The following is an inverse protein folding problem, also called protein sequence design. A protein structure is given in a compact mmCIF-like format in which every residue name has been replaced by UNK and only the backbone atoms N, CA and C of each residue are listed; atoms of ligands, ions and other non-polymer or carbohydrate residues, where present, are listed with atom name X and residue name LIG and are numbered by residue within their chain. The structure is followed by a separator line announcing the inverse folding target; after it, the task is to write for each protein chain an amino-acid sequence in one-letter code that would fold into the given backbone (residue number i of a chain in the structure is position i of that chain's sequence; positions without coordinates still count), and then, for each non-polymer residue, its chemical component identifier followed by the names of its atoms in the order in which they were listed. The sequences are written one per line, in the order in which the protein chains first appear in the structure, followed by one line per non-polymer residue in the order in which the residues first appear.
data_IF_981189448485
#
_entry.id   IF_981189448485
#
_cell.length_a   1.000
_cell.length_b   1.000
_cell.length_c   1.000
_cell.angle_alpha   90.00
_cell.angle_beta   90.00
_cell.angle_gamma   90.00
#
_symmetry.space_group_name_H-M   'P 1'
#
loop_
_entity.id
_entity.type
_entity.pdbx_description
1 polymer ?
#
# COMPACT_ATOMS: atom_id res chain seq x y z
N UNK A 1 23.47 -10.63 8.62
CA UNK A 1 23.35 -9.10 7.49
C UNK A 1 23.79 -7.80 8.55
N UNK A 2 24.23 -6.88 8.12
CA UNK A 2 24.49 -5.76 8.69
C UNK A 2 22.99 -4.90 8.14
N UNK A 3 22.98 -4.31 9.45
CA UNK A 3 21.59 -3.38 9.71
C UNK A 3 21.64 -2.39 8.67
N UNK A 4 22.79 -1.41 8.49
CA UNK A 4 22.58 -0.36 6.93
C UNK A 4 22.17 -1.18 5.74
N UNK A 5 22.28 -2.74 5.22
CA UNK A 5 22.06 -3.17 3.75
C UNK A 5 20.33 -3.50 4.45
N UNK A 6 19.65 -3.71 5.76
CA UNK A 6 18.41 -4.00 6.31
C UNK A 6 17.48 -2.69 5.86
N UNK A 7 17.78 -1.53 6.63
CA UNK A 7 17.27 -0.43 6.24
C UNK A 7 17.30 -0.45 4.94
N UNK A 8 18.57 0.03 4.22
CA UNK A 8 18.36 0.56 2.98
C UNK A 8 17.69 -0.82 1.97
N UNK A 9 17.12 -1.93 1.82
CA UNK A 9 16.85 -3.09 1.27
C UNK A 9 15.33 -2.64 1.37
N UNK A 10 14.68 -2.13 2.78
CA UNK A 10 13.62 -1.89 3.28
C UNK A 10 12.88 -0.61 2.51
N UNK A 11 13.69 0.57 2.50
CA UNK A 11 13.64 1.78 1.73
C UNK A 11 13.20 1.56 0.08
N UNK A 12 13.62 0.72 -0.38
CA UNK A 12 14.33 0.77 -1.53
C UNK A 12 12.72 0.04 -2.16
N UNK A 13 12.69 -1.30 -1.24
CA UNK A 13 11.52 -1.93 -1.65
C UNK A 13 10.12 -1.14 -1.09
N UNK A 14 9.89 0.28 -0.12
CA UNK A 14 9.00 1.10 -0.16
C UNK A 14 8.92 1.85 -1.51
N UNK A 15 9.97 2.30 -1.65
CA UNK A 15 10.06 3.53 -3.45
C UNK A 15 9.36 2.74 -4.52
N UNK A 16 9.74 0.77 -4.69
CA UNK A 16 9.30 0.89 -5.83
C UNK A 16 7.84 -0.25 -5.69
N UNK A 17 7.46 0.36 -4.37
CA UNK A 17 6.26 -0.93 -4.43
C UNK A 17 5.02 -0.40 -5.07
N UNK A 18 4.71 1.31 -5.69
CA UNK A 18 3.90 1.71 -6.89
C UNK A 18 3.87 1.09 -8.02
N UNK A 19 5.26 0.92 -8.55
CA UNK A 19 5.65 0.16 -9.86
C UNK A 19 5.50 -1.24 -10.22
N UNK A 20 5.86 -1.77 -8.35
CA UNK A 20 5.36 -3.09 -8.54
C UNK A 20 4.20 -3.46 -8.14
N UNK A 21 3.54 -2.67 -8.04
CA UNK A 21 1.98 -3.04 -7.33
C UNK A 21 0.74 -2.82 -8.69
N UNK A 22 1.79 -2.17 -9.73
CA UNK A 22 0.95 -1.99 -10.93
C UNK A 22 1.05 -3.48 -11.90
N UNK A 23 2.27 -3.58 -11.61
CA UNK A 23 3.03 -5.52 -12.40
C UNK A 23 1.91 -6.43 -12.12
N UNK A 24 1.17 -6.06 -10.72
CA UNK A 24 0.29 -6.99 -10.04
C UNK A 24 -1.08 -7.17 -11.05
N UNK A 25 -1.54 -8.28 -11.25
CA UNK A 25 -3.27 -8.95 -11.50
C UNK A 25 -3.74 -8.39 -10.01
N UNK A 26 -4.02 -8.52 -9.32
CA UNK A 26 -3.72 -7.87 -7.72
C UNK A 26 -3.20 -7.81 -6.67
N UNK A 27 -3.57 -6.88 -5.77
CA UNK A 27 -2.34 -6.67 -4.79
C UNK A 27 -3.29 -6.29 -3.88
N UNK A 28 -3.22 -6.35 -2.30
CA UNK A 28 -3.76 -6.03 -0.93
C UNK A 28 -2.51 -5.61 -0.09
N UNK A 29 -2.84 -4.52 0.84
CA UNK A 29 -2.39 -3.83 1.43
C UNK A 29 -2.79 -4.19 3.30
N UNK A 30 -2.14 -4.63 4.00
CA UNK A 30 -2.97 -4.87 5.29
C UNK A 30 -2.05 -4.45 6.00
N UNK A 31 -2.10 -3.96 7.51
CA UNK A 31 -1.46 -3.60 8.94
C UNK A 31 -1.09 -5.19 9.17
N UNK A 32 0.23 -5.66 9.88
CA UNK A 32 0.03 -6.75 10.62
C UNK A 32 0.59 -7.08 12.35
N UNK A 33 0.65 -5.50 12.60
CA UNK A 33 1.47 -4.99 13.50
C UNK A 33 0.76 -5.86 14.71
N UNK A 34 -0.60 -6.27 15.03
CA UNK A 34 -1.28 -6.82 15.74
C UNK A 34 -2.11 -8.08 15.28
N UNK A 35 -3.12 -7.59 14.42
CA UNK A 35 -4.18 -8.44 13.48
C UNK A 35 -3.96 -8.30 12.03
N UNK A 36 -4.49 -8.96 10.91
CA UNK A 36 -4.11 -8.93 9.85
C UNK A 36 -5.32 -8.12 9.32
N UNK A 37 -5.01 -6.83 9.29
CA UNK A 37 -6.15 -6.37 8.80
C UNK A 37 -6.07 -5.51 7.47
N UNK A 38 -6.60 -5.74 6.68
CA UNK A 38 -7.05 -5.79 5.34
C UNK A 38 -7.43 -4.45 4.74
N UNK A 39 -6.73 -3.07 4.51
CA UNK A 39 -7.43 -1.73 4.48
C UNK A 39 -7.44 -1.35 3.20
N UNK A 40 -6.63 -1.56 1.28
CA UNK A 40 -6.75 -1.44 0.46
C UNK A 40 -6.43 -1.95 -0.32
N UNK A 41 -6.70 -2.45 -1.67
CA UNK A 41 -6.73 -3.34 -2.30
C UNK A 41 -6.57 -2.90 -3.89
N UNK A 42 -5.83 -2.98 -5.09
CA UNK A 42 -5.48 -3.14 -6.38
C UNK A 42 -6.05 -4.10 -7.04
N UNK A 43 -7.71 -3.59 -7.99
CA UNK A 43 -8.45 -4.78 -8.62
C UNK A 43 -7.89 -5.14 -9.81
N UNK A 44 -8.31 -5.91 -10.17
CA UNK A 44 -7.92 -6.49 -11.97
C UNK A 44 -7.95 -5.48 -13.06
N UNK A 45 -8.79 -4.28 -13.19
CA UNK A 45 -9.33 -3.20 -13.85
C UNK A 45 -7.96 -1.98 -13.19
N UNK A 46 -6.94 -2.37 -11.80
CA UNK A 46 -6.18 -1.09 -11.82
C UNK A 46 -6.72 0.36 -10.73
N UNK A 47 -8.35 -0.19 -10.87
CA UNK A 47 -8.60 0.86 -9.55
C UNK A 47 -7.60 0.17 -7.88
N UNK A 48 -7.56 1.12 -7.43
CA UNK A 48 -7.01 1.57 -5.75
C UNK A 48 -8.27 1.39 -5.20
N UNK A 49 -8.68 0.35 -4.32
CA UNK A 49 -10.25 0.74 -3.13
C UNK A 49 -9.34 1.00 -2.02
N UNK A 50 -9.90 1.13 -1.03
CA UNK A 50 -9.47 1.74 0.40
C UNK A 50 -10.71 1.96 1.33
N UNK A 51 -10.29 1.06 2.05
CA UNK A 51 -11.47 0.49 3.23
C UNK A 51 -11.20 2.07 3.87
N UNK A 52 -12.55 2.97 4.24
CA UNK A 52 -12.34 4.26 4.85
C UNK A 52 -11.83 4.33 6.15
N UNK A 53 -12.70 3.32 7.08
CA UNK A 53 -12.82 2.89 8.37
C UNK A 53 -11.34 2.25 8.71
N UNK A 54 -10.83 1.10 8.04
CA UNK A 54 -9.53 0.74 8.46
C UNK A 54 -8.24 1.85 8.05
N UNK A 55 -8.23 2.16 7.03
CA UNK A 55 -7.19 3.36 6.55
C UNK A 55 -7.36 4.34 7.56
N UNK A 56 -8.63 5.24 8.02
CA UNK A 56 -8.44 6.18 9.19
C UNK A 56 -7.69 5.57 10.72
N UNK A 57 -8.34 4.25 10.66
CA UNK A 57 -8.24 3.70 12.07
C UNK A 57 -6.73 3.63 12.47
N UNK A 58 -6.12 2.75 10.91
CA UNK A 58 -4.72 2.42 10.85
C UNK A 58 -3.58 3.48 10.91
N UNK A 59 -3.96 4.61 9.91
CA UNK A 59 -2.61 5.22 9.66
C UNK A 59 -1.83 5.48 9.06
N UNK A 60 -1.62 4.70 8.39
CA UNK A 60 -0.83 3.67 6.93
C UNK A 60 0.30 4.87 6.45
N UNK A 61 1.08 5.47 7.33
CA UNK A 61 1.83 6.22 6.32
C UNK A 61 2.61 5.94 5.35
N UNK A 62 3.39 4.98 5.54
CA UNK A 62 3.95 4.24 4.52
C UNK A 62 3.16 4.29 3.03
N UNK A 63 2.13 3.91 3.19
CA UNK A 63 0.75 3.28 2.43
C UNK A 63 0.97 4.65 1.55
N UNK A 64 0.43 5.70 2.35
CA UNK A 64 0.19 6.84 1.94
C UNK A 64 1.71 7.44 0.72
N UNK A 65 2.78 7.59 1.54
CA UNK A 65 3.80 8.11 0.48
C UNK A 65 4.36 7.50 -0.38
N UNK A 66 3.81 6.02 -0.30
CA UNK A 66 4.40 4.95 -1.51
C UNK A 66 3.28 4.75 -2.25
N UNK A 67 2.47 4.91 -1.97
CA UNK A 67 1.44 4.09 -2.63
C UNK A 67 0.26 4.99 -3.03
N UNK A 68 -0.83 5.85 -1.92
CA UNK A 68 -1.46 6.51 -2.42
C UNK A 68 -1.32 7.50 -3.06
N UNK A 69 -0.51 7.96 -2.76
CA UNK A 69 -0.22 9.94 -3.37
C UNK A 69 0.39 9.81 -4.82
N UNK A 70 0.56 8.84 -5.40
CA UNK A 70 1.41 8.41 -6.57
C UNK A 70 0.58 7.92 -6.99
N UNK A 71 -0.38 7.29 -7.02
CA UNK A 71 -1.89 6.87 -7.82
C UNK A 71 -2.49 7.55 -8.51
N UNK A 72 -2.96 6.96 -9.27
CA UNK A 72 -3.70 8.39 -10.45
C UNK A 72 -5.60 8.26 -9.09
N UNK A 73 -5.48 9.35 -9.29
CA UNK A 73 -6.53 10.14 -8.40
C UNK A 73 -8.25 9.76 -9.11
N UNK A 74 -7.94 9.60 -10.69
CA UNK A 74 -9.50 8.89 -11.07
C UNK A 74 -9.54 7.32 -10.97
N UNK A 75 -8.49 6.53 -10.33
CA UNK A 75 -9.11 5.46 -10.06
C UNK A 75 -8.59 5.03 -8.94
N UNK A 76 -8.61 5.95 -7.84
CA UNK A 76 -9.11 5.81 -6.41
C UNK A 76 -10.55 5.64 -5.88
N UNK A 77 -11.01 4.70 -5.53
CA UNK A 77 -12.37 4.83 -4.98
C UNK A 77 -12.23 4.41 -3.31
N UNK A 78 -12.87 5.39 -2.89
CA UNK A 78 -12.96 4.72 -1.18
C UNK A 78 -14.42 4.10 -0.89
N UNK A 79 -14.09 2.70 0.14
CA UNK A 79 -14.95 2.43 0.22
C UNK A 79 -15.67 2.01 1.59
N UNK A 80 -16.98 2.03 2.22
CA UNK A 80 -17.20 2.51 3.53
C UNK A 80 -17.66 1.14 3.75
#
# INVERSE_FOLDING_TARGET
MPPDKILSRYQRSLEQLHEMTKLCYRAYFFDNSNELTPFAEVTPNGFLDIKEKAYNKLQPVWFRSHVLLKWSKDKIRIIR
#
